data_IF_503345712817
#
_entry.id   IF_503345712817
#
_cell.length_a   1.000
_cell.length_b   1.000
_cell.length_c   1.000
_cell.angle_alpha   90.00
_cell.angle_beta   90.00
_cell.angle_gamma   90.00
#
_symmetry.space_group_name_H-M   'P 1'
#
loop_
_entity.id
_entity.type
_entity.pdbx_description
1 polymer ?
#
# COMPACT_ATOMS: atom_id res chain seq x y z
N UNK A 1 4.18 9.96 -17.91
CA UNK A 1 2.66 10.06 -18.28
C UNK A 1 2.04 8.36 -16.87
N UNK A 2 1.36 8.92 -16.44
CA UNK A 2 1.29 7.47 -15.34
C UNK A 2 0.22 6.55 -15.77
N UNK A 3 0.17 5.46 -15.37
CA UNK A 3 -0.55 4.66 -15.79
C UNK A 3 -1.87 4.73 -14.99
N UNK A 4 -2.63 5.13 -15.67
CA UNK A 4 -4.12 5.23 -15.24
C UNK A 4 -5.04 4.13 -14.72
N UNK A 5 -4.55 3.05 -14.73
CA UNK A 5 -4.89 1.94 -14.64
C UNK A 5 -4.15 1.32 -13.08
N UNK A 6 -5.11 0.18 -12.28
CA UNK A 6 -4.41 -0.88 -11.26
C UNK A 6 -3.33 -1.84 -11.77
N UNK A 7 -2.23 -1.62 -10.93
CA UNK A 7 -1.01 -2.60 -11.26
C UNK A 7 -1.32 -3.86 -10.24
N UNK A 8 -1.74 -4.88 -11.00
CA UNK A 8 -2.11 -6.25 -9.81
C UNK A 8 -1.03 -6.96 -10.40
N UNK A 9 -0.23 -7.71 -9.12
CA UNK A 9 0.74 -8.70 -9.07
C UNK A 9 -0.19 -10.73 -8.93
N UNK A 10 0.29 -11.28 -9.79
CA UNK A 10 -0.46 -12.36 -10.12
C UNK A 10 0.72 -13.39 -8.91
N UNK A 11 0.40 -13.37 -7.94
CA UNK A 11 0.77 -14.56 -6.84
C UNK A 11 0.04 -15.41 -6.71
N UNK A 12 0.64 -16.51 -6.85
CA UNK A 12 -0.06 -17.90 -6.52
C UNK A 12 -0.34 -18.46 -5.06
N UNK A 13 0.64 -17.50 -4.39
CA UNK A 13 -0.28 -18.05 -2.66
C UNK A 13 -0.88 -17.06 -2.34
N UNK A 14 -0.90 -15.63 -2.72
CA UNK A 14 -1.81 -14.68 -2.33
C UNK A 14 -2.40 -13.74 -3.51
N UNK A 15 -3.46 -14.59 -4.00
CA UNK A 15 -3.69 -14.04 -5.18
C UNK A 15 -4.80 -13.18 -5.01
N UNK A 16 -5.10 -12.11 -5.84
CA UNK A 16 -6.27 -11.20 -6.30
C UNK A 16 -7.48 -11.85 -6.65
N UNK A 17 -8.62 -11.95 -5.82
CA UNK A 17 -9.92 -12.47 -6.07
C UNK A 17 -10.87 -11.61 -6.15
N UNK A 18 -12.09 -10.81 -7.15
CA UNK A 18 -12.62 -10.12 -6.81
C UNK A 18 -14.34 -10.58 -6.36
N UNK A 19 -14.73 -9.35 -6.35
CA UNK A 19 -16.14 -9.34 -6.18
C UNK A 19 -17.46 -9.33 -7.65
N UNK A 20 -18.25 -10.44 -7.37
CA UNK A 20 -19.48 -10.11 -8.72
C UNK A 20 -19.87 -8.92 -8.89
N UNK A 21 -20.75 -8.99 -9.76
CA UNK A 21 -21.49 -7.15 -10.08
C UNK A 21 -22.42 -7.29 -8.71
N UNK A 22 -22.94 -8.58 -8.93
CA UNK A 22 -24.24 -9.04 -7.72
C UNK A 22 -23.84 -8.45 -6.45
N UNK A 23 -23.02 -9.07 -5.89
CA UNK A 23 -22.48 -8.73 -4.46
C UNK A 23 -21.65 -7.03 -4.44
N UNK A 24 -21.62 -6.79 -5.28
CA UNK A 24 -20.96 -5.02 -5.38
C UNK A 24 -22.39 -3.85 -5.45
N UNK A 25 -23.35 -4.69 -5.79
CA UNK A 25 -24.58 -3.82 -6.03
C UNK A 25 -25.19 -3.94 -4.54
N UNK A 26 -24.88 -5.18 -3.74
CA UNK A 26 -25.22 -5.64 -2.50
C UNK A 26 -24.83 -4.58 -1.71
N UNK A 27 -23.36 -4.02 -1.63
CA UNK A 27 -22.72 -3.52 -1.51
C UNK A 27 -23.09 -2.07 -1.45
N UNK A 28 -23.58 -1.58 -2.26
CA UNK A 28 -24.22 -0.32 -2.65
C UNK A 28 -25.61 0.12 -2.26
N UNK A 29 -26.11 -0.69 -2.44
CA UNK A 29 -27.33 -0.80 -1.52
C UNK A 29 -27.56 -0.64 -0.29
N UNK A 30 -26.14 -1.45 0.71
CA UNK A 30 -26.84 -1.46 2.04
C UNK A 30 -26.04 -0.27 2.18
N UNK A 31 -25.12 0.15 2.15
CA UNK A 31 -24.28 1.39 2.26
C UNK A 31 -25.16 2.85 1.85
N UNK A 32 -26.58 2.18 0.81
CA UNK A 32 -27.29 3.35 -0.14
C UNK A 32 -26.31 4.53 -0.69
N UNK A 33 -25.30 3.75 -1.43
CA UNK A 33 -23.97 4.75 -1.56
C UNK A 33 -23.85 4.20 -3.18
N UNK A 34 -23.85 5.30 -4.41
CA UNK A 34 -23.14 4.95 -5.49
C UNK A 34 -21.65 4.88 -5.40
N UNK A 35 -21.08 3.56 -6.17
CA UNK A 35 -19.68 3.55 -5.85
C UNK A 35 -18.82 4.15 -7.05
N UNK A 36 -17.51 5.12 -6.55
CA UNK A 36 -16.80 5.70 -7.94
C UNK A 36 -16.35 4.20 -8.92
N UNK A 37 -16.97 4.47 -9.91
CA UNK A 37 -16.52 3.37 -11.05
C UNK A 37 -14.95 2.93 -11.32
N UNK A 38 -13.87 3.86 -10.67
CA UNK A 38 -13.05 3.52 -10.56
C UNK A 38 -12.53 2.30 -9.33
N UNK A 39 -13.31 2.74 -7.92
CA UNK A 39 -13.31 1.77 -6.97
C UNK A 39 -14.39 0.38 -7.59
N UNK A 40 -15.43 0.27 -8.37
CA UNK A 40 -15.82 -0.96 -8.66
C UNK A 40 -15.07 -1.65 -9.68
N UNK A 41 -14.19 -1.17 -10.58
CA UNK A 41 -13.24 -1.70 -11.02
C UNK A 41 -12.68 -2.67 -9.83
N UNK A 42 -11.79 -1.70 -9.11
CA UNK A 42 -10.98 -2.37 -8.00
C UNK A 42 -11.33 -3.64 -7.34
N UNK A 43 -12.93 -3.02 -7.01
CA UNK A 43 -13.76 -4.50 -6.21
C UNK A 43 -13.67 -5.79 -7.03
N UNK A 44 -14.22 -5.42 -8.55
CA UNK A 44 -14.13 -6.87 -9.40
C UNK A 44 -13.22 -7.63 -9.85
N UNK A 45 -11.52 -7.02 -9.32
CA UNK A 45 -10.79 -7.59 -9.59
C UNK A 45 -9.81 -8.06 -8.65
N UNK A 46 -9.95 -7.32 -6.93
CA UNK A 46 -9.24 -7.67 -5.90
C UNK A 46 -10.03 -7.39 -4.84
N UNK A 47 -11.51 -7.07 -4.30
CA UNK A 47 -12.51 -6.69 -4.01
C UNK A 47 -12.54 -7.92 -2.26
N UNK A 48 -12.67 -9.20 -2.98
CA UNK A 48 -13.03 -10.14 -2.23
C UNK A 48 -11.60 -10.70 -1.53
N UNK A 49 -10.67 -10.60 -2.24
CA UNK A 49 -9.17 -10.64 -1.49
C UNK A 49 -8.61 -9.64 -2.52
N UNK A 50 -7.52 -8.79 -1.61
CA UNK A 50 -6.20 -8.19 -2.33
C UNK A 50 -5.46 -8.50 -1.63
N UNK A 51 -4.35 -8.86 -2.79
CA UNK A 51 -2.99 -9.16 -2.23
C UNK A 51 -2.34 -8.11 -1.55
N UNK A 52 -2.88 -6.83 -2.34
CA UNK A 52 -2.02 -5.08 -1.52
C UNK A 52 -2.97 -4.91 -0.89
N UNK A 53 -4.37 -4.31 -0.73
CA UNK A 53 -4.92 -3.31 0.12
C UNK A 53 -6.21 -4.10 -0.13
N UNK A 54 -6.45 -4.54 1.30
CA UNK A 54 -7.76 -5.47 1.42
C UNK A 54 -8.99 -4.32 1.83
N UNK A 55 -10.08 -4.65 0.83
CA UNK A 55 -11.05 -3.53 1.76
C UNK A 55 -12.21 -3.97 2.36
N UNK A 56 -13.21 -3.04 2.92
CA UNK A 56 -14.17 -3.69 3.21
C UNK A 56 -15.49 -4.58 2.88
N UNK A 57 -15.72 -5.71 2.53
CA UNK A 57 -17.08 -6.19 1.82
C UNK A 57 -17.59 -6.99 2.82
N UNK A 58 -17.83 -7.06 3.74
CA UNK A 58 -18.85 -7.22 4.54
C UNK A 58 -19.66 -6.23 4.78
N UNK A 59 -21.24 -6.14 4.36
CA UNK A 59 -21.96 -4.82 4.76
C UNK A 59 -22.03 -4.50 5.65
N UNK A 60 -22.19 -5.35 6.26
CA UNK A 60 -22.63 -5.15 7.91
C UNK A 60 -21.27 -4.19 8.47
N UNK A 61 -20.34 -4.57 8.41
CA UNK A 61 -19.10 -4.15 8.90
C UNK A 61 -19.48 -2.97 7.98
N UNK A 62 -19.15 -2.47 6.93
CA UNK A 62 -19.03 -1.65 6.38
C UNK A 62 -19.83 -0.30 6.49
N UNK A 63 -21.05 -0.32 6.90
CA UNK A 63 -22.09 0.34 7.44
C UNK A 63 -21.67 0.49 9.12
N UNK A 64 -21.31 -0.25 9.40
CA UNK A 64 -20.81 0.16 11.32
C UNK A 64 -19.45 1.09 10.93
N UNK A 65 -18.35 0.81 10.40
CA UNK A 65 -17.76 1.65 10.25
C UNK A 65 -17.77 2.85 9.07
N UNK A 66 -18.54 2.75 8.31
CA UNK A 66 -19.31 4.21 7.80
C UNK A 66 -20.04 5.21 8.53
N UNK A 67 -20.67 4.55 9.97
CA UNK A 67 -21.34 5.73 10.92
C UNK A 67 -20.46 6.01 11.64
N UNK A 68 -19.32 5.29 12.18
CA UNK A 68 -18.07 5.75 13.30
C UNK A 68 -17.55 6.60 12.48
N UNK A 69 -17.15 6.81 11.23
CA UNK A 69 -16.94 7.88 10.73
C UNK A 69 -17.31 8.92 10.60
N UNK A 70 -18.75 8.73 10.26
CA UNK A 70 -19.38 9.66 9.85
C UNK A 70 -19.23 10.68 11.43
N UNK A 71 -19.76 10.02 12.04
CA UNK A 71 -20.02 10.30 13.67
C UNK A 71 -18.81 11.28 14.48
N UNK A 72 -17.38 10.55 13.85
CA UNK A 72 -16.15 11.58 14.09
C UNK A 72 -15.95 12.36 13.58
N UNK A 73 -16.17 12.21 12.39
CA UNK A 73 -16.07 14.25 11.28
C UNK A 73 -17.40 14.92 11.82
N UNK A 74 -18.49 15.05 12.22
CA UNK A 74 -19.64 15.26 12.79
C UNK A 74 -18.95 16.06 13.70
N UNK A 75 -18.32 15.26 14.94
CA UNK A 75 -17.85 15.93 16.32
C UNK A 75 -17.02 16.88 16.07
N UNK A 76 -16.26 16.73 14.67
CA UNK A 76 -14.94 17.78 14.76
C UNK A 76 -15.55 18.72 13.66
N UNK A 77 -17.26 18.76 13.21
CA UNK A 77 -17.60 19.82 11.88
C UNK A 77 -16.67 19.80 10.35
N UNK A 78 -16.58 18.23 10.29
CA UNK A 78 -15.92 18.18 9.10
C UNK A 78 -16.97 17.57 7.97
N UNK A 79 -16.37 18.16 6.55
CA UNK A 79 -17.61 17.71 5.62
C UNK A 79 -18.82 17.40 5.62
N UNK A 80 -19.42 18.22 6.32
CA UNK A 80 -20.59 18.65 6.52
C UNK A 80 -21.70 18.54 5.71
N UNK A 81 -22.88 17.56 5.49
CA UNK A 81 -23.89 16.93 4.43
C UNK A 81 -22.90 16.17 3.17
N UNK A 82 -21.24 15.75 3.20
CA UNK A 82 -20.84 15.68 1.98
C UNK A 82 -21.26 13.66 1.93
N UNK A 83 -21.29 13.57 1.04
CA UNK A 83 -21.46 11.93 0.25
C UNK A 83 -19.64 11.32 1.03
N UNK A 84 -19.79 10.57 1.99
CA UNK A 84 -18.40 9.90 2.54
C UNK A 84 -18.47 8.94 2.24
N UNK A 85 -17.82 7.59 1.07
CA UNK A 85 -17.46 6.23 1.56
C UNK A 85 -16.32 5.75 2.29
N UNK A 86 -16.28 5.29 3.59
CA UNK A 86 -15.10 4.87 4.02
C UNK A 86 -15.22 2.67 3.57
N UNK A 87 -13.99 3.08 3.14
CA UNK A 87 -13.76 1.47 2.32
C UNK A 87 -13.32 0.90 3.65
N UNK A 88 -12.15 1.39 4.41
CA UNK A 88 -11.14 0.55 5.47
C UNK A 88 -11.33 1.19 6.51
N UNK A 89 -11.57 0.61 7.94
CA UNK A 89 -11.09 0.85 8.97
C UNK A 89 -10.00 -0.27 9.49
N UNK A 90 -9.04 0.29 10.00
CA UNK A 90 -7.66 -0.28 11.22
C UNK A 90 -7.86 0.32 12.53
N UNK A 91 -7.18 -0.68 13.53
CA UNK A 91 -7.27 -0.35 14.77
C UNK A 91 -5.93 -0.95 15.14
N UNK A 92 -4.81 -0.07 15.60
CA UNK A 92 -3.75 -0.41 16.21
C UNK A 92 -3.67 -0.08 17.11
N UNK A 93 -3.15 -1.32 18.31
CA UNK A 93 -2.87 -0.77 19.50
C UNK A 93 -1.35 -0.41 19.96
N UNK A 94 -0.86 0.41 20.14
CA UNK A 94 -0.09 0.81 20.31
C UNK A 94 0.91 0.52 21.72
N UNK A 95 1.68 0.06 22.38
CA UNK A 95 2.08 -0.37 23.26
C UNK A 95 2.71 0.95 24.03
N UNK A 96 3.28 1.61 23.31
CA UNK A 96 3.90 3.07 24.05
C UNK A 96 3.15 3.89 24.60
N UNK A 97 2.18 4.33 24.25
CA UNK A 97 0.96 4.96 24.55
C UNK A 97 -0.39 4.13 25.28
N UNK A 98 -0.34 2.46 25.17
CA UNK A 98 -1.38 2.19 25.59
C UNK A 98 -2.41 2.84 25.26
N UNK A 99 -2.53 2.62 24.19
CA UNK A 99 -3.70 3.57 23.62
C UNK A 99 -4.44 2.46 22.22
N UNK A 100 -5.60 2.74 21.93
CA UNK A 100 -6.31 2.29 20.47
C UNK A 100 -5.66 3.33 19.27
N UNK A 101 -5.09 3.43 17.90
CA UNK A 101 -5.28 4.54 17.51
C UNK A 101 -6.14 3.52 16.14
N UNK A 102 -7.07 4.85 15.51
CA UNK A 102 -8.40 4.31 14.78
C UNK A 102 -7.57 5.19 13.51
N UNK A 103 -7.86 4.17 11.97
CA UNK A 103 -7.07 5.08 10.91
C UNK A 103 -8.68 4.17 10.05
N UNK A 104 -9.06 5.82 9.33
CA UNK A 104 -10.18 5.51 8.29
C UNK A 104 -9.63 6.28 7.28
N UNK A 105 -10.31 4.90 6.26
CA UNK A 105 -9.99 5.68 4.61
C UNK A 105 -10.82 5.16 4.02
N UNK A 106 -10.97 6.32 3.37
CA UNK A 106 -12.66 7.02 2.30
C UNK A 106 -12.58 7.98 1.31
N UNK A 107 -13.33 7.75 0.91
CA UNK A 107 -13.83 8.80 -0.38
C UNK A 107 -14.33 9.62 -0.03
N UNK A 108 -14.54 10.93 -0.54
CA UNK A 108 -15.60 12.01 -0.99
C UNK A 108 -16.24 12.00 -1.96
N UNK A 109 -17.11 11.32 -2.27
CA UNK A 109 -17.95 11.08 -2.89
C UNK A 109 -18.71 12.70 -3.71
N UNK A 110 -18.54 13.76 -2.55
CA UNK A 110 -19.42 15.41 -3.25
C UNK A 110 -18.40 15.83 -4.35
N UNK A 111 -17.09 15.11 -4.43
CA UNK A 111 -16.23 15.82 -4.71
C UNK A 111 -15.94 15.03 -6.35
N UNK A 112 -16.87 14.34 -6.76
CA UNK A 112 -17.80 13.53 -8.42
C UNK A 112 -16.60 13.13 -8.81
N UNK A 113 -15.31 13.11 -8.69
CA UNK A 113 -13.98 12.69 -9.55
C UNK A 113 -14.35 11.16 -10.27
N UNK A 114 -14.21 11.18 -11.32
CA UNK A 114 -13.39 9.61 -11.80
C UNK A 114 -13.05 8.80 -11.30
N UNK A 115 -11.57 9.17 -10.79
CA UNK A 115 -10.83 8.50 -10.04
C UNK A 115 -10.73 9.37 -8.41
N UNK A 116 -11.25 9.03 -7.64
CA UNK A 116 -11.62 9.66 -5.83
C UNK A 116 -9.86 9.80 -5.54
N UNK A 117 -10.44 10.84 -4.70
CA UNK A 117 -9.20 11.15 -4.29
C UNK A 117 -9.07 10.38 -2.78
N UNK A 118 -8.05 9.65 -2.07
CA UNK A 118 -8.52 8.68 -0.72
C UNK A 118 -8.30 9.69 -0.06
N UNK A 119 -8.68 9.45 1.08
CA UNK A 119 -8.41 10.77 2.43
C UNK A 119 -8.39 9.25 3.37
N UNK A 120 -7.39 9.43 4.54
CA UNK A 120 -6.91 9.49 5.25
C UNK A 120 -7.92 10.02 6.60
N UNK A 121 -8.66 9.49 7.57
CA UNK A 121 -9.17 10.22 8.91
C UNK A 121 -8.19 9.40 9.82
N UNK A 122 -7.33 9.74 10.69
CA UNK A 122 -6.45 9.07 11.67
C UNK A 122 -6.22 10.31 13.34
N UNK A 123 -5.84 9.81 14.27
CA UNK A 123 -5.00 10.24 15.27
C UNK A 123 -4.10 10.30 14.92
N UNK A 124 -2.91 11.22 15.13
CA UNK A 124 -1.48 11.59 15.38
C UNK A 124 -1.30 12.17 16.56
N UNK A 125 0.02 11.85 17.31
CA UNK A 125 0.40 12.20 18.30
C UNK A 125 1.11 13.39 17.72
N UNK A 126 1.04 14.65 18.61
CA UNK A 126 1.21 16.01 18.58
C UNK A 126 2.51 16.35 19.45
N UNK A 127 2.23 15.70 20.36
CA UNK A 127 3.67 15.59 21.55
C UNK A 127 3.26 14.59 22.73
N UNK A 128 4.81 13.78 22.34
CA UNK A 128 4.46 12.95 23.10
C UNK A 128 4.97 12.30 24.38
N UNK A 129 5.48 14.09 25.12
CA UNK A 129 5.81 14.65 26.44
C UNK A 129 4.68 14.49 27.17
N UNK A 130 3.52 15.25 26.54
CA UNK A 130 2.30 15.08 27.22
C UNK A 130 1.21 14.44 26.66
N UNK A 131 1.62 13.65 25.99
CA UNK A 131 0.80 12.25 25.27
C UNK A 131 -0.68 12.97 25.08
N UNK A 132 -0.33 14.07 23.63
CA UNK A 132 -1.23 14.74 23.46
C UNK A 132 -1.64 14.15 21.92
N UNK A 133 -2.85 14.11 21.77
CA UNK A 133 -3.07 13.25 20.50
C UNK A 133 -3.40 14.59 19.19
N UNK A 134 -4.90 14.40 18.34
CA UNK A 134 -5.26 15.04 17.38
C UNK A 134 -6.08 13.96 16.45
N UNK A 135 -7.44 14.34 15.72
CA UNK A 135 -7.29 13.81 14.61
C UNK A 135 -7.20 14.83 13.69
N UNK A 136 -7.10 13.93 12.35
CA UNK A 136 -7.11 14.62 11.59
C UNK A 136 -7.67 14.07 10.31
N UNK A 137 -8.07 14.84 8.83
CA UNK A 137 -8.08 14.12 7.59
C UNK A 137 -6.69 14.90 6.90
N UNK A 138 -6.26 14.13 6.27
CA UNK A 138 -5.23 13.71 4.98
C UNK A 138 -5.46 13.29 4.23
N UNK A 139 -5.21 13.89 2.76
CA UNK A 139 -5.29 13.18 1.23
C UNK A 139 -3.87 11.97 1.28
N UNK A 140 -3.80 11.11 0.79
CA UNK A 140 -2.73 10.07 0.02
C UNK A 140 -1.77 11.01 -0.45
N UNK A 141 -0.48 10.94 0.12
CA UNK A 141 0.37 10.95 -0.68
C UNK A 141 0.39 10.87 -2.04
N UNK A 142 -0.29 10.11 -2.63
CA UNK A 142 -0.63 9.28 -4.05
C UNK A 142 -1.69 10.60 -5.05
N UNK A 143 -2.60 10.89 -4.42
CA UNK A 143 -3.56 12.03 -4.48
C UNK A 143 -4.56 11.42 -5.19
N UNK A 144 -4.41 10.01 -5.49
CA UNK A 144 -5.51 9.66 -6.09
C UNK A 144 -5.50 8.04 -5.26
N UNK A 145 -6.65 7.10 -5.70
CA UNK A 145 -6.78 5.62 -5.29
C UNK A 145 -6.20 4.71 -5.98
N UNK A 146 -6.09 5.29 -7.76
CA UNK A 146 -5.21 4.64 -8.38
C UNK A 146 -3.58 4.79 -7.97
N UNK A 147 -3.19 5.37 -7.76
CA UNK A 147 -1.58 5.94 -7.66
C UNK A 147 -1.57 5.28 -6.15
N UNK A 148 -2.20 5.08 -5.01
CA UNK A 148 -2.11 4.63 -4.16
C UNK A 148 -1.75 2.96 -4.25
N UNK A 149 -2.76 2.74 -4.57
CA UNK A 149 -2.71 0.90 -4.20
C UNK A 149 -1.69 0.88 -5.32
N UNK A 150 -1.06 1.65 -6.26
CA UNK A 150 0.02 0.71 -6.98
C UNK A 150 1.32 1.32 -6.30
N UNK A 151 1.32 2.38 -5.71
CA UNK A 151 2.35 2.50 -5.17
C UNK A 151 2.09 1.52 -3.60
N UNK A 152 1.64 1.47 -3.62
CA UNK A 152 1.70 0.02 -2.39
C UNK A 152 1.71 -1.38 -3.70
N UNK A 153 1.30 -1.69 -4.42
CA UNK A 153 1.24 -2.47 -5.10
C UNK A 153 3.43 -2.45 -4.63
N UNK A 154 3.72 -1.42 -5.33
CA UNK A 154 5.69 -1.47 -5.82
C UNK A 154 5.95 -1.75 -4.46
N UNK A 155 5.47 -0.93 -3.10
CA UNK A 155 6.01 -1.13 -1.64
C UNK A 155 6.17 -2.50 -1.49
N UNK A 156 5.06 -3.46 -1.52
CA UNK A 156 5.02 -4.88 -1.59
C UNK A 156 5.78 -5.84 -2.25
N UNK A 157 5.65 -5.72 -3.36
CA UNK A 157 6.02 -6.57 -4.32
C UNK A 157 7.32 -5.87 -5.26
N UNK A 158 7.25 -4.64 -5.37
CA UNK A 158 8.33 -4.22 -6.56
C UNK A 158 10.09 -4.37 -5.88
N UNK A 159 10.56 -4.05 -6.93
CA UNK A 159 11.83 -4.29 -6.33
C UNK A 159 12.90 -3.55 -5.73
N UNK A 160 12.77 -3.67 -4.30
CA UNK A 160 13.52 -3.17 -3.23
C UNK A 160 14.80 -2.72 -3.72
N UNK A 161 15.60 -1.36 -3.36
CA UNK A 161 16.89 -1.29 -3.85
C UNK A 161 17.95 -2.26 -3.05
N UNK A 162 17.48 -2.95 -2.08
CA UNK A 162 18.05 -4.38 -1.65
C UNK A 162 18.23 -5.31 -2.77
N UNK A 163 17.58 -5.61 -3.88
CA UNK A 163 17.49 -6.44 -4.61
C UNK A 163 18.17 -6.28 -6.22
N UNK A 164 18.20 -4.89 -6.31
CA UNK A 164 19.12 -4.35 -7.78
C UNK A 164 20.56 -4.52 -7.17
N UNK A 165 21.02 -4.00 -5.66
CA UNK A 165 22.62 -4.11 -5.06
C UNK A 165 23.09 -5.85 -5.47
N UNK A 166 21.95 -6.69 -4.90
CA UNK A 166 22.30 -8.20 -4.74
C UNK A 166 22.75 -8.29 -6.50
N UNK A 167 22.32 -8.14 -7.55
CA UNK A 167 22.89 -8.24 -8.80
C UNK A 167 23.28 -7.84 -10.12
N UNK A 168 23.79 -6.54 -9.05
CA UNK A 168 24.39 -5.91 -10.44
C UNK A 168 26.56 -5.18 -10.34
N UNK A 169 27.38 -5.24 -9.45
CA UNK A 169 28.29 -4.64 -9.66
C UNK A 169 29.30 -5.89 -9.25
N UNK A 170 29.46 -6.44 -7.99
CA UNK A 170 30.62 -7.36 -7.72
C UNK A 170 31.30 -8.71 -8.66
N UNK A 171 30.32 -8.97 -9.54
CA UNK A 171 30.59 -10.14 -10.21
C UNK A 171 31.60 -9.80 -11.56
N UNK A 172 30.97 -8.72 -11.98
CA UNK A 172 31.65 -8.09 -13.08
C UNK A 172 32.88 -7.35 -12.94
N UNK A 173 33.41 -6.82 -11.64
CA UNK A 173 34.64 -6.58 -11.45
C UNK A 173 35.36 -7.77 -10.71
N UNK A 174 35.34 -8.35 -10.07
CA UNK A 174 35.55 -9.48 -9.81
C UNK A 174 36.48 -10.51 -10.34
N UNK A 175 35.22 -10.86 -11.58
CA UNK A 175 35.97 -11.67 -12.36
C UNK A 175 37.29 -11.97 -13.09
N UNK A 176 37.15 -10.46 -13.77
CA UNK A 176 38.92 -9.93 -14.31
C UNK A 176 40.29 -10.46 -13.47
N UNK A 177 39.73 -9.38 -12.19
CA UNK A 177 41.10 -9.19 -11.02
C UNK A 177 41.26 -10.63 -10.39
N UNK A 178 40.53 -11.62 -10.53
CA UNK A 178 40.86 -13.52 -10.36
C UNK A 178 41.77 -13.68 -10.76
N UNK A 179 41.53 -13.41 -12.16
CA UNK A 179 41.94 -14.37 -13.44
C UNK A 179 43.06 -13.71 -13.33
N UNK A 180 43.29 -12.53 -13.35
CA UNK A 180 45.10 -11.55 -12.98
C UNK A 180 45.82 -12.41 -12.21
N UNK A 181 45.34 -12.04 -10.65
CA UNK A 181 45.96 -13.04 -10.09
C UNK A 181 46.17 -14.35 -10.07
N UNK A 182 45.35 -15.12 -10.64
CA UNK A 182 45.68 -16.73 -11.26
C UNK A 182 47.24 -16.82 -12.16
N UNK A 183 47.24 -15.70 -12.90
CA UNK A 183 47.72 -15.60 -14.33
C UNK A 183 49.19 -15.56 -13.07
N UNK A 184 49.23 -14.26 -12.58
CA UNK A 184 50.36 -13.90 -11.87
C UNK A 184 50.87 -15.46 -10.73
N UNK A 185 49.81 -15.88 -10.15
CA UNK A 185 50.33 -16.93 -9.09
C UNK A 185 51.27 -17.97 -9.86
N UNK A 186 50.43 -18.27 -11.37
CA UNK A 186 51.39 -19.39 -11.80
C UNK A 186 52.18 -18.97 -12.53
N UNK A 187 52.93 -17.85 -12.88
CA UNK A 187 54.02 -17.26 -13.09
C UNK A 187 55.35 -17.48 -12.30
N UNK A 188 54.93 -17.56 -10.72
CA UNK A 188 55.52 -17.44 -9.51
C UNK A 188 55.95 -18.72 -9.37
N UNK A 189 55.10 -19.80 -9.31
CA UNK A 189 55.46 -21.17 -9.00
C UNK A 189 56.43 -21.75 -10.08
N UNK A 190 55.76 -21.22 -11.51
CA UNK A 190 57.14 -21.70 -12.41
C UNK A 190 58.32 -21.27 -12.25
N UNK A 191 58.76 -19.82 -11.83
CA UNK A 191 59.61 -19.13 -11.66
C UNK A 191 60.49 -19.99 -10.52
N UNK A 192 59.84 -20.31 -9.34
CA UNK A 192 60.33 -20.84 -8.54
C UNK A 192 60.56 -22.36 -8.64
N UNK A 193 60.05 -22.95 -9.67
CA UNK A 193 60.61 -24.52 -10.08
C UNK A 193 61.73 -24.33 -11.35
N UNK A 194 62.02 -23.10 -11.89
CA UNK A 194 63.02 -22.79 -12.59
C UNK A 194 64.14 -22.69 -12.22
N UNK A 195 63.81 -22.02 -10.86
CA UNK A 195 65.12 -21.40 -9.92
C UNK A 195 65.78 -22.56 -9.18
N UNK A 196 64.96 -23.54 -8.70
CA UNK A 196 65.13 -24.79 -7.97
C UNK A 196 65.32 -26.25 -8.69
N UNK A 197 65.71 -26.08 -9.78
CA UNK A 197 66.45 -27.29 -10.80
C UNK A 197 68.08 -26.38 -10.73
#
# INVERSE_FOLDING_TARGET
MGNNNFRFVDDPENKNEGLTVEEIDSLQEESNLRFPKIYISFLQKAGKKSNVFQVETNAEILRKIQNELRSELDKLNLLQNENILCIKKYEVYEEYFNSNFETYYFFNLSENKWNPTLYIFEEVCINEGWLAFKKQIRETKENNFIAFINCETERKYGLTPKQHLKNFPLYIISIPLSLILLIILRFQILKEKIKNQ
#
